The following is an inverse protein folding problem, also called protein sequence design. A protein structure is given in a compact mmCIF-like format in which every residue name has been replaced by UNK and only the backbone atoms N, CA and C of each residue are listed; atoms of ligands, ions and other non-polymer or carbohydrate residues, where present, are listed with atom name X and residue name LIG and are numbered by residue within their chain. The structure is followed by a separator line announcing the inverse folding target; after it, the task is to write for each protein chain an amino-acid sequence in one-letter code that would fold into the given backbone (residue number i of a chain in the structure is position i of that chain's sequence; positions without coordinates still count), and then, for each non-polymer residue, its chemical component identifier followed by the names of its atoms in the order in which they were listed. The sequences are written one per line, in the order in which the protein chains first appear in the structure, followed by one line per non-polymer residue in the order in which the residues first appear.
data_IF_524979657901
#
_entry.id   IF_524979657901
#
_cell.length_a   1.000
_cell.length_b   1.000
_cell.length_c   1.000
_cell.angle_alpha   90.00
_cell.angle_beta   90.00
_cell.angle_gamma   90.00
#
_symmetry.space_group_name_H-M   'P 1'
#
loop_
_entity.id
_entity.type
_entity.pdbx_description
1 polymer ?
#
# COMPACT_ATOMS: atom_id res chain seq x y z
N UNK A 1 -16.16 -30.80 -21.82
CA UNK A 1 -15.34 -30.33 -20.38
C UNK A 1 -14.39 -29.75 -20.33
N UNK A 2 -13.41 -29.71 -21.46
CA UNK A 2 -12.48 -28.78 -21.06
C UNK A 2 -12.34 -27.78 -21.88
N UNK A 3 -13.27 -27.52 -22.90
CA UNK A 3 -13.80 -25.47 -23.23
C UNK A 3 -14.53 -24.61 -21.66
N UNK A 4 -15.05 -25.62 -20.71
CA UNK A 4 -15.77 -24.64 -19.83
C UNK A 4 -14.35 -24.31 -18.60
N UNK A 5 -13.81 -25.87 -18.36
CA UNK A 5 -12.34 -25.44 -17.64
C UNK A 5 -11.40 -24.58 -17.92
N UNK A 6 -11.28 -24.01 -19.18
CA UNK A 6 -10.51 -23.18 -19.50
C UNK A 6 -11.22 -21.60 -19.64
N UNK A 7 -12.62 -21.66 -19.49
CA UNK A 7 -12.89 -20.34 -19.82
C UNK A 7 -13.36 -20.16 -18.19
N UNK A 8 -13.55 -21.11 -17.05
CA UNK A 8 -13.16 -20.94 -15.47
C UNK A 8 -11.95 -20.13 -15.16
N UNK A 9 -10.78 -20.75 -15.88
CA UNK A 9 -9.35 -20.56 -15.62
C UNK A 9 -8.83 -19.39 -15.76
N UNK A 10 -9.49 -18.56 -17.36
CA UNK A 10 -9.35 -17.61 -17.62
C UNK A 10 -10.35 -16.40 -16.99
N UNK A 11 -11.23 -16.75 -16.24
CA UNK A 11 -12.20 -15.98 -15.47
C UNK A 11 -11.67 -15.71 -13.97
N UNK A 12 -10.71 -16.54 -13.55
CA UNK A 12 -10.16 -16.74 -12.20
C UNK A 12 -8.86 -16.50 -12.04
N UNK A 13 -8.33 -16.19 -13.57
CA UNK A 13 -6.60 -15.72 -13.58
C UNK A 13 -6.84 -14.07 -14.07
N UNK A 14 -8.03 -13.67 -14.90
CA UNK A 14 -8.09 -12.64 -14.75
C UNK A 14 -9.02 -11.71 -13.54
N UNK A 15 -9.84 -12.00 -13.02
CA UNK A 15 -9.83 -11.92 -11.51
C UNK A 15 -8.74 -11.65 -10.99
N UNK A 16 -7.99 -12.60 -10.00
CA UNK A 16 -6.70 -12.30 -9.46
C UNK A 16 -6.01 -11.35 -10.05
N UNK A 17 -5.99 -11.36 -11.33
CA UNK A 17 -5.10 -10.11 -12.07
C UNK A 17 -5.76 -8.96 -11.62
N UNK A 18 -6.91 -8.57 -11.86
CA UNK A 18 -7.63 -7.63 -11.60
C UNK A 18 -7.58 -6.80 -9.81
N UNK A 19 -7.80 -8.08 -9.46
CA UNK A 19 -7.44 -7.44 -7.59
C UNK A 19 -6.02 -7.41 -7.04
N UNK A 20 -4.98 -7.95 -8.24
CA UNK A 20 -3.91 -7.52 -7.67
C UNK A 20 -3.01 -6.21 -8.21
N UNK A 21 -4.22 -5.91 -9.39
CA UNK A 21 -3.53 -4.13 -9.84
C UNK A 21 -4.31 -3.18 -9.11
N UNK A 22 -5.39 -3.23 -8.48
CA UNK A 22 -6.45 -2.84 -7.93
C UNK A 22 -6.28 -2.43 -6.67
N UNK A 23 -5.71 -3.62 -5.72
CA UNK A 23 -5.90 -3.56 -4.21
C UNK A 23 -4.47 -4.02 -3.68
N UNK A 24 -3.63 -4.12 -5.02
CA UNK A 24 -2.16 -4.55 -4.13
C UNK A 24 -1.91 -5.93 -3.78
N UNK A 25 -0.31 -6.39 -3.84
CA UNK A 25 -0.43 -8.07 -3.54
C UNK A 25 -0.68 -8.27 -2.02
N UNK A 26 -0.03 -7.53 -1.51
CA UNK A 26 -0.79 -7.35 0.14
C UNK A 26 -2.08 -7.79 0.55
N UNK A 27 -2.91 -7.20 -0.41
CA UNK A 27 -3.97 -7.60 0.54
C UNK A 27 -4.83 -8.52 0.07
N UNK A 28 -4.24 -9.16 -0.83
CA UNK A 28 -4.36 -10.73 -1.10
C UNK A 28 -3.75 -12.10 0.06
N UNK A 29 -2.95 -11.76 0.93
CA UNK A 29 -2.61 -12.31 1.81
C UNK A 29 -2.77 -12.00 3.24
N UNK A 30 -3.89 -10.87 3.13
CA UNK A 30 -4.57 -10.54 4.29
C UNK A 30 -4.34 -8.85 4.87
N UNK A 31 -3.14 -8.64 3.87
CA UNK A 31 -2.49 -7.11 4.69
C UNK A 31 -3.54 -5.85 3.99
N UNK A 32 -2.70 -4.44 3.87
CA UNK A 32 -3.30 -3.40 4.01
C UNK A 32 -2.90 -3.05 2.24
N UNK A 33 -4.45 -2.41 1.73
CA UNK A 33 -4.63 -2.35 0.68
C UNK A 33 -3.81 -1.06 -0.43
N UNK A 34 -3.05 -0.84 -1.33
CA UNK A 34 -2.03 -0.38 -1.51
C UNK A 34 -2.90 1.39 -1.92
N UNK A 35 -4.11 1.46 -1.70
CA UNK A 35 -4.09 2.78 -1.29
C UNK A 35 -4.60 3.61 0.46
N UNK A 36 -4.95 2.03 0.77
CA UNK A 36 -4.23 2.26 2.63
C UNK A 36 -3.50 2.91 3.18
N UNK A 37 -2.05 1.88 2.08
CA UNK A 37 -0.77 2.25 2.60
C UNK A 37 -0.38 3.66 2.11
N UNK A 38 -0.44 4.43 0.64
CA UNK A 38 -0.48 5.43 0.28
C UNK A 38 -1.39 6.60 1.04
N UNK A 39 -2.28 6.50 1.53
CA UNK A 39 -3.23 7.47 2.34
C UNK A 39 -2.66 7.94 3.79
N UNK A 40 -1.95 6.93 4.17
CA UNK A 40 -1.55 6.14 5.89
C UNK A 40 -0.25 7.02 5.71
N UNK A 41 0.94 6.25 4.66
CA UNK A 41 2.50 7.06 4.79
C UNK A 41 2.16 8.76 3.83
N UNK A 42 1.40 8.69 3.15
CA UNK A 42 1.04 10.34 3.59
C UNK A 42 0.22 11.20 4.16
N UNK A 43 -0.43 10.98 5.18
CA UNK A 43 -0.80 11.14 6.42
C UNK A 43 0.63 11.38 7.47
N UNK A 44 1.00 10.39 7.83
CA UNK A 44 2.42 10.78 8.40
C UNK A 44 3.20 11.24 8.08
N UNK A 45 3.80 11.77 6.78
CA UNK A 45 4.59 12.44 6.35
C UNK A 45 4.41 14.22 6.56
N UNK A 46 2.62 14.29 6.32
CA UNK A 46 1.99 15.34 6.54
C UNK A 46 2.08 15.78 7.95
N UNK A 47 2.17 14.81 9.59
CA UNK A 47 1.74 14.81 10.23
C UNK A 47 3.40 15.51 10.88
N UNK A 48 4.06 14.22 10.42
CA UNK A 48 5.89 14.56 11.22
C UNK A 48 6.69 15.58 10.17
N UNK A 49 6.04 16.78 9.20
CA UNK A 49 7.00 17.42 8.71
C UNK A 49 7.20 18.59 9.70
N UNK A 50 8.19 19.14 9.83
CA UNK A 50 8.81 20.14 10.30
C UNK A 50 8.43 21.46 9.92
N UNK A 51 7.95 21.49 8.93
CA UNK A 51 7.84 22.86 7.93
C UNK A 51 6.32 22.82 7.35
N UNK A 52 5.72 23.92 7.56
CA UNK A 52 4.07 23.79 6.30
C UNK A 52 4.86 23.90 4.62
N UNK A 53 5.93 23.97 4.27
CA UNK A 53 6.68 23.51 3.21
C UNK A 53 6.61 22.06 2.80
N UNK A 54 7.42 21.35 3.80
CA UNK A 54 7.34 20.21 3.84
C UNK A 54 6.29 19.38 3.69
N UNK A 55 5.49 19.61 4.12
CA UNK A 55 3.96 19.14 4.43
C UNK A 55 3.29 19.11 3.19
N UNK A 56 3.43 20.16 2.57
CA UNK A 56 3.14 20.52 1.45
C UNK A 56 3.43 19.55 0.25
N UNK A 57 5.11 19.49 0.33
CA UNK A 57 5.77 18.77 -0.43
C UNK A 57 5.13 17.22 -0.37
N UNK A 58 5.11 16.49 0.97
CA UNK A 58 4.55 15.39 1.50
C UNK A 58 2.86 15.61 0.91
N UNK A 59 1.90 16.37 0.42
CA UNK A 59 0.86 15.99 -0.06
C UNK A 59 0.81 16.03 -1.22
N UNK A 60 1.82 16.86 -2.19
CA UNK A 60 1.80 16.72 -3.57
C UNK A 60 3.05 15.41 -3.92
N UNK A 61 3.33 14.57 -3.21
CA UNK A 61 4.59 13.44 -3.47
C UNK A 61 3.33 12.46 -4.02
N UNK A 62 4.46 11.94 -5.29
CA UNK A 62 3.94 10.37 -5.62
C UNK A 62 4.39 9.35 -4.81
N UNK A 63 3.24 8.40 -3.98
CA UNK A 63 3.52 7.56 -3.27
C UNK A 63 3.36 6.56 -3.94
N UNK A 64 4.41 5.36 -4.05
CA UNK A 64 3.87 3.92 -4.68
C UNK A 64 4.56 2.79 -3.86
N UNK A 65 3.56 2.10 -3.35
CA UNK A 65 3.59 1.19 -2.66
C UNK A 65 4.47 0.02 -3.42
N UNK A 66 5.75 -0.36 -3.13
CA UNK A 66 6.54 -1.60 -3.84
C UNK A 66 6.34 -3.10 -2.92
N UNK A 67 6.24 -3.92 -3.65
CA UNK A 67 5.78 -5.60 -3.18
C UNK A 67 5.40 -6.16 -2.44
N UNK A 68 5.25 -6.89 -1.27
CA UNK A 68 4.45 -7.48 -0.47
C UNK A 68 5.35 -6.52 0.62
N UNK A 69 4.33 -6.56 1.92
CA UNK A 69 4.26 -5.86 2.98
C UNK A 69 4.41 -7.32 3.68
N UNK A 70 5.82 -7.27 4.41
CA UNK A 70 5.96 -8.29 5.75
C UNK A 70 4.68 -7.88 6.93
N UNK A 71 4.36 -9.19 7.41
CA UNK A 71 3.88 -9.41 8.71
C UNK A 71 4.71 -9.10 9.38
N UNK A 72 4.35 -8.47 10.69
CA UNK A 72 5.14 -8.56 11.93
C UNK A 72 4.78 -9.35 13.51
N UNK A 73 5.10 -9.53 14.42
CA UNK A 73 4.31 -10.37 15.78
C UNK A 73 3.64 -9.40 16.26
N UNK A 74 3.40 -8.33 16.45
CA UNK A 74 2.50 -7.69 16.67
C UNK A 74 1.12 -6.85 16.23
N UNK A 75 0.59 -7.99 15.06
CA UNK A 75 0.04 -7.67 13.98
C UNK A 75 0.30 -6.74 13.16
N UNK A 76 1.00 -5.92 12.85
CA UNK A 76 1.18 -4.85 11.97
C UNK A 76 1.98 -5.21 10.21
N UNK A 77 1.95 -4.49 9.44
CA UNK A 77 2.79 -4.58 7.95
C UNK A 77 3.36 -3.62 8.06
N UNK A 78 4.68 -4.29 7.36
CA UNK A 78 6.17 -3.29 7.19
C UNK A 78 5.92 -2.93 5.86
N UNK A 79 5.45 -2.43 5.37
CA UNK A 79 5.36 -2.00 3.63
C UNK A 79 6.61 -1.37 3.16
N UNK A 80 7.11 -1.41 2.05
CA UNK A 80 7.91 -0.73 1.37
C UNK A 80 7.49 0.36 0.24
N UNK A 81 7.59 1.76 0.47
CA UNK A 81 6.88 2.87 -0.23
C UNK A 81 8.28 3.71 -0.87
N UNK A 82 7.78 4.06 -2.16
CA UNK A 82 8.61 4.50 -2.80
C UNK A 82 8.15 6.30 -3.10
N UNK A 83 8.37 7.38 -2.38
CA UNK A 83 7.93 8.35 -2.85
C UNK A 83 9.13 9.49 -3.44
N UNK A 84 8.41 10.07 -4.05
CA UNK A 84 8.64 10.74 -5.33
C UNK A 84 8.02 12.25 -5.08
N UNK A 85 8.84 13.16 -5.20
CA UNK A 85 8.88 14.95 -4.67
C UNK A 85 9.31 15.26 -6.09
N UNK A 86 8.31 16.16 -6.78
CA UNK A 86 8.97 17.06 -7.81
C UNK A 86 10.46 17.34 -7.55
N UNK A 87 11.47 17.77 -8.34
CA UNK A 87 12.99 17.54 -8.32
C UNK A 87 13.77 17.49 -7.01
N UNK A 88 13.65 16.03 -6.98
CA UNK A 88 14.20 15.63 -5.52
C UNK A 88 14.46 14.16 -6.27
N UNK A 89 15.30 13.55 -5.80
CA UNK A 89 15.35 11.95 -5.65
C UNK A 89 14.53 11.04 -5.57
N UNK A 90 14.16 10.00 -5.83
CA UNK A 90 13.14 9.18 -5.09
C UNK A 90 13.35 8.64 -4.28
N UNK A 91 12.68 8.74 -3.00
CA UNK A 91 13.41 7.67 -1.46
C UNK A 91 12.34 7.10 -0.90
N UNK A 92 13.17 5.69 -0.45
CA UNK A 92 12.34 4.24 -0.32
C UNK A 92 12.16 4.81 0.68
N UNK A 93 10.82 4.53 1.46
CA UNK A 93 10.90 4.50 3.24
C UNK A 93 10.21 3.23 3.19
N UNK A 94 9.98 2.50 4.83
CA UNK A 94 8.94 1.62 4.83
C UNK A 94 7.68 2.06 5.81
N UNK A 95 6.64 2.09 5.38
CA UNK A 95 5.50 2.30 6.00
C UNK A 95 5.01 1.15 6.59
N UNK A 96 4.79 1.57 8.18
CA UNK A 96 4.39 0.14 9.30
C UNK A 96 2.89 0.51 9.24
N UNK A 97 2.07 -0.32 8.82
CA UNK A 97 0.43 -0.28 9.10
C UNK A 97 -0.14 -1.28 9.98
N UNK A 98 -1.09 -0.60 10.51
CA UNK A 98 -1.38 -2.06 12.00
C UNK A 98 -3.10 -1.44 11.77
N UNK A 99 -3.95 -3.33 11.93
CA UNK A 99 -5.32 -2.86 11.63
C UNK A 99 -6.04 -2.91 12.63
N UNK A 100 -6.96 -1.18 13.27
CA UNK A 100 -7.62 -1.47 14.32
C UNK A 100 -8.78 -2.59 14.70
N UNK A 101 -9.50 -2.96 15.61
CA UNK A 101 -10.41 -4.10 15.74
C UNK A 101 -11.77 -3.46 14.44
N UNK A 102 -11.85 -2.26 14.45
CA UNK A 102 -12.83 -1.75 13.47
C UNK A 102 -12.46 -2.02 12.03
N UNK A 103 -11.30 -2.87 11.40
CA UNK A 103 -11.15 -3.11 10.16
C UNK A 103 -10.18 -1.79 9.70
N UNK A 104 -10.35 -0.84 9.97
CA UNK A 104 -9.63 0.43 9.89
C UNK A 104 -7.82 0.17 10.28
N UNK A 105 -7.34 1.00 8.87
CA UNK A 105 -5.71 0.32 8.87
C UNK A 105 -5.08 2.01 9.33
N UNK A 106 -4.01 1.88 10.52
CA UNK A 106 -3.63 3.13 10.87
C UNK A 106 -2.14 2.75 10.73
N UNK A 107 -1.81 4.01 11.07
CA UNK A 107 0.31 3.58 11.35
C UNK A 107 0.63 2.97 12.36
N UNK A 108 1.23 1.96 12.28
CA UNK A 108 1.59 1.59 13.81
C UNK A 108 3.04 2.37 14.59
N UNK A 109 3.27 2.84 16.00
CA UNK A 109 3.80 3.82 16.80
C UNK A 109 4.65 2.91 16.95
#
# INVERSE_FOLDING_TARGET
MRKILNILAILVVGGVAAVYFLLGPSFLIGGPKSSAIIDISRAVMVATAATPAQADLAKAAKITPKGLCSHQEDDSYACIVEVEVTGAAPTTLIAVLKKMSGGAWVAAE
#
